data_IF_155655936205
#
_entry.id   IF_155655936205
#
_cell.length_a   1.000
_cell.length_b   1.000
_cell.length_c   1.000
_cell.angle_alpha   90.00
_cell.angle_beta   90.00
_cell.angle_gamma   90.00
#
_symmetry.space_group_name_H-M   'P 1'
#
loop_
_entity.id
_entity.type
_entity.pdbx_description
1 polymer ?
#
# COMPACT_ATOMS: atom_id res chain seq x y z
N UNK A 1 -12.87 -8.29 1.49
CA UNK A 1 -13.78 -7.59 0.85
C UNK A 1 -15.14 -7.01 1.60
N UNK A 2 -15.06 -5.57 1.91
CA UNK A 2 -16.54 -5.79 2.81
C UNK A 2 -17.18 -4.83 1.67
N UNK A 3 -18.42 -5.27 1.15
CA UNK A 3 -19.40 -4.86 0.24
C UNK A 3 -20.85 -5.01 0.94
N UNK A 4 -21.90 -4.26 0.58
CA UNK A 4 -23.21 -4.84 0.92
C UNK A 4 -23.49 -5.27 2.04
N UNK A 5 -22.73 -4.63 3.46
CA UNK A 5 -22.84 -5.35 4.68
C UNK A 5 -22.17 -6.46 5.04
N UNK A 6 -21.30 -7.30 4.03
CA UNK A 6 -21.01 -8.84 3.85
C UNK A 6 -19.46 -8.68 3.70
N UNK A 7 -18.44 -9.56 4.34
CA UNK A 7 -17.62 -9.80 4.38
C UNK A 7 -17.53 -11.07 2.84
N UNK A 8 -16.40 -10.64 2.08
CA UNK A 8 -16.13 -11.71 0.90
C UNK A 8 -14.97 -12.06 1.05
N UNK A 9 -14.35 -12.79 0.75
CA UNK A 9 -12.76 -13.60 0.37
C UNK A 9 -12.54 -13.35 -0.97
N UNK A 10 -11.70 -12.90 -1.63
CA UNK A 10 -10.56 -12.62 -2.43
C UNK A 10 -9.99 -13.49 -2.70
N UNK A 11 -9.63 -14.23 -3.95
CA UNK A 11 -8.84 -15.58 -3.84
C UNK A 11 -8.33 -15.13 -5.83
N UNK A 12 -7.53 -14.76 -6.36
CA UNK A 12 -6.81 -15.01 -7.74
C UNK A 12 -7.37 -16.30 -8.04
N UNK A 13 -8.07 -16.20 -8.87
CA UNK A 13 -8.46 -17.55 -9.97
C UNK A 13 -6.86 -18.12 -10.40
N UNK A 14 -6.02 -17.52 -11.09
CA UNK A 14 -4.97 -17.71 -11.87
C UNK A 14 -3.70 -17.39 -10.91
N UNK A 15 -2.67 -17.99 -10.47
CA UNK A 15 -1.70 -17.66 -10.11
C UNK A 15 -0.77 -16.42 -11.03
N UNK A 16 -0.17 -15.40 -10.39
CA UNK A 16 0.17 -13.75 -11.15
C UNK A 16 0.67 -14.74 -12.27
N UNK A 17 0.99 -13.74 -13.35
CA UNK A 17 1.39 -13.30 -14.59
C UNK A 17 3.33 -13.52 -14.07
N UNK A 18 4.04 -14.11 -14.82
CA UNK A 18 5.61 -14.15 -14.28
C UNK A 18 5.87 -13.14 -14.84
N UNK A 19 5.47 -12.44 -15.53
CA UNK A 19 6.20 -10.67 -15.41
C UNK A 19 5.57 -9.66 -14.12
N UNK A 20 4.77 -10.15 -14.02
CA UNK A 20 4.28 -9.49 -12.72
C UNK A 20 5.22 -9.76 -11.95
N UNK A 21 6.11 -10.55 -11.52
CA UNK A 21 6.92 -11.33 -9.90
C UNK A 21 7.96 -9.50 -9.69
N UNK A 22 8.16 -8.91 -9.96
CA UNK A 22 8.63 -7.67 -9.42
C UNK A 22 7.65 -6.70 -8.78
N UNK A 23 6.39 -6.86 -9.32
CA UNK A 23 5.89 -6.17 -8.33
C UNK A 23 4.52 -6.55 -7.26
N UNK A 24 4.46 -8.46 -7.19
CA UNK A 24 4.25 -9.21 -6.70
C UNK A 24 4.31 -9.31 -5.20
N UNK A 25 5.38 -8.50 -4.78
CA UNK A 25 5.96 -8.55 -3.52
C UNK A 25 5.01 -8.13 -2.55
N UNK A 26 4.17 -7.45 -3.16
CA UNK A 26 3.06 -6.63 -1.88
C UNK A 26 1.50 -6.91 -2.32
N UNK A 27 0.52 -7.48 -1.70
CA UNK A 27 -0.88 -8.08 -1.79
C UNK A 27 -1.44 -6.75 -2.38
N UNK A 28 -1.71 -5.24 -1.44
CA UNK A 28 -1.93 -4.44 -1.97
C UNK A 28 -1.65 -3.97 -3.76
N UNK A 29 -0.19 -4.42 -4.16
CA UNK A 29 0.52 -4.18 -5.60
C UNK A 29 -0.98 -5.56 -6.61
N UNK A 30 -1.00 -6.39 -6.52
CA UNK A 30 -1.98 -6.92 -6.52
C UNK A 30 -3.47 -6.61 -6.86
N UNK A 31 -3.73 -6.55 -5.84
CA UNK A 31 -4.96 -6.10 -5.42
C UNK A 31 -5.17 -4.57 -6.51
N UNK A 32 -4.36 -3.89 -6.37
CA UNK A 32 -4.29 -2.25 -7.65
C UNK A 32 -4.55 -3.17 -9.03
N UNK A 33 -3.45 -3.71 -9.64
CA UNK A 33 -2.99 -4.06 -11.10
C UNK A 33 -4.69 -5.23 -11.01
N UNK A 34 -5.16 -5.86 -10.21
CA UNK A 34 -6.08 -6.87 -10.86
C UNK A 34 -7.40 -6.17 -10.64
N UNK A 35 -7.54 -5.32 -9.77
CA UNK A 35 -9.46 -5.00 -9.30
C UNK A 35 -9.01 -3.18 -8.99
N UNK A 36 -8.21 -2.41 -8.90
CA UNK A 36 -8.41 -1.37 -8.63
C UNK A 36 -8.60 -0.29 -9.89
N UNK A 37 -7.57 -0.48 -10.63
CA UNK A 37 -6.95 -0.01 -11.66
C UNK A 37 -8.02 -0.29 -12.91
N UNK A 38 -8.38 -1.68 -13.60
CA UNK A 38 -9.05 -1.80 -14.43
C UNK A 38 -10.63 -2.26 -14.08
N UNK A 39 -11.12 -2.27 -13.12
CA UNK A 39 -12.53 -2.48 -12.41
C UNK A 39 -12.60 -1.56 -12.11
N UNK A 40 -12.37 -0.33 -11.11
CA UNK A 40 -12.71 0.53 -10.68
C UNK A 40 -12.19 1.72 -11.03
N UNK A 41 -11.16 1.57 -11.76
CA UNK A 41 -10.33 3.03 -12.78
C UNK A 41 -9.66 3.80 -11.80
N UNK A 42 -9.46 3.12 -10.54
CA UNK A 42 -8.34 4.01 -9.78
C UNK A 42 -6.78 4.24 -10.17
N UNK A 43 -6.54 5.16 -10.26
CA UNK A 43 -4.79 5.55 -10.36
C UNK A 43 -3.89 5.37 -9.59
N UNK A 44 -2.86 6.12 -9.50
CA UNK A 44 -1.95 5.78 -8.50
C UNK A 44 -2.40 6.21 -7.20
N UNK A 45 -2.63 5.14 -6.41
CA UNK A 45 -3.19 5.62 -5.49
C UNK A 45 -3.04 6.11 -4.16
N UNK A 46 -1.52 6.84 -4.37
CA UNK A 46 -0.93 8.25 -4.27
C UNK A 46 -2.01 9.41 -4.16
N UNK A 47 -2.32 9.58 -5.29
CA UNK A 47 -2.90 10.74 -5.82
C UNK A 47 -4.71 10.70 -6.47
N UNK A 48 -4.88 9.37 -6.07
CA UNK A 48 -6.42 9.04 -6.49
C UNK A 48 -6.88 9.58 -4.62
N UNK A 49 -7.69 10.89 -4.98
CA UNK A 49 -8.21 11.14 -3.88
C UNK A 49 -9.63 9.77 -3.59
N UNK A 50 -10.27 9.10 -4.22
CA UNK A 50 -10.82 8.11 -3.83
C UNK A 50 -10.50 7.19 -3.09
N UNK A 51 -9.50 7.25 -2.87
CA UNK A 51 -8.88 6.11 -1.88
C UNK A 51 -8.88 6.50 -0.64
N UNK A 52 -9.31 6.02 0.73
CA UNK A 52 -9.02 6.07 1.63
C UNK A 52 -7.94 4.98 2.26
N UNK A 53 -6.73 5.31 3.49
CA UNK A 53 -6.20 4.63 4.10
C UNK A 53 -7.10 4.51 5.86
N UNK A 54 -7.45 3.63 6.58
CA UNK A 54 -7.27 3.95 7.88
C UNK A 54 -6.18 3.31 8.41
N UNK A 55 -5.39 4.07 9.64
CA UNK A 55 -4.77 3.18 10.42
C UNK A 55 -4.92 2.06 11.03
N UNK A 56 -4.20 0.92 11.40
CA UNK A 56 -4.33 -0.09 11.49
C UNK A 56 -5.01 -0.56 13.09
N UNK A 57 -5.12 0.45 13.71
CA UNK A 57 -5.87 0.15 14.80
C UNK A 57 -7.14 0.43 14.58
N UNK A 58 -7.82 0.80 13.95
CA UNK A 58 -9.59 0.41 13.37
C UNK A 58 -9.67 -0.40 13.38
N UNK A 59 -8.76 -1.18 12.57
CA UNK A 59 -8.86 -2.91 12.25
C UNK A 59 -10.14 -2.68 11.19
N UNK A 60 -10.58 -4.20 11.14
CA UNK A 60 -11.73 -4.71 10.79
C UNK A 60 -13.03 -3.81 10.46
N UNK A 61 -13.66 -3.39 12.13
CA UNK A 61 -14.43 -2.58 12.12
C UNK A 61 -14.59 -0.59 11.92
N UNK A 62 -13.58 -0.24 11.79
CA UNK A 62 -13.74 0.67 11.30
C UNK A 62 -13.92 0.63 9.56
N UNK A 63 -12.88 -0.44 8.97
CA UNK A 63 -13.80 -0.34 7.55
C UNK A 63 -15.47 -0.86 7.38
N UNK A 64 -15.85 -1.58 7.98
CA UNK A 64 -17.30 -1.99 8.00
C UNK A 64 -18.32 -0.35 8.27
N UNK A 65 -17.31 0.28 9.56
CA UNK A 65 -18.05 1.48 9.59
C UNK A 65 -18.39 2.77 8.74
N UNK A 66 -17.14 2.94 7.82
CA UNK A 66 -16.84 3.58 6.68
C UNK A 66 -18.27 3.46 5.75
N UNK A 67 -17.76 2.21 5.83
CA UNK A 67 -18.61 1.84 4.13
C UNK A 67 -20.18 1.46 4.62
N UNK A 68 -20.61 1.19 5.79
CA UNK A 68 -22.07 1.64 6.38
C UNK A 68 -22.38 3.31 6.44
N UNK A 69 -21.23 3.66 6.88
CA UNK A 69 -21.59 5.37 6.75
C UNK A 69 -22.07 5.74 5.96
N UNK A 70 -21.75 5.15 4.37
CA UNK A 70 -21.65 5.79 3.13
C UNK A 70 -20.83 6.54 2.48
N UNK A 71 -19.52 6.88 3.15
CA UNK A 71 -18.29 7.50 3.50
C UNK A 71 -17.18 6.88 2.25
N UNK A 72 -17.64 5.60 2.49
CA UNK A 72 -16.89 4.64 1.38
C UNK A 72 -17.83 3.52 0.35
N UNK A 73 -17.75 3.06 -0.50
CA UNK A 73 -18.56 2.41 -1.34
C UNK A 73 -18.31 0.89 -0.82
N UNK A 74 -16.71 0.49 -0.56
CA UNK A 74 -16.28 -0.85 -0.51
C UNK A 74 -15.47 -0.61 0.36
N UNK A 75 -15.00 -1.63 1.10
CA UNK A 75 -13.29 -1.75 2.16
C UNK A 75 -12.83 -3.26 1.58
N UNK A 76 -11.42 -2.73 1.82
CA UNK A 76 -10.26 -3.78 1.42
C UNK A 76 -9.24 -4.03 2.52
N UNK A 77 -9.36 -5.41 3.15
CA UNK A 77 -8.39 -5.37 4.33
C UNK A 77 -7.51 -6.79 3.80
N UNK A 78 -6.23 -6.43 3.79
CA UNK A 78 -5.28 -6.90 3.17
C UNK A 78 -4.64 -7.79 4.37
N UNK A 79 -3.82 -8.94 4.54
CA UNK A 79 -3.49 -9.42 5.12
C UNK A 79 -2.08 -8.55 5.70
N UNK A 80 -1.75 -8.38 7.03
CA UNK A 80 -0.21 -7.69 7.44
C UNK A 80 0.98 -8.22 6.44
N UNK A 81 1.15 -7.70 5.46
CA UNK A 81 2.36 -8.04 4.54
C UNK A 81 3.70 -7.59 5.56
N UNK A 82 4.67 -8.31 5.95
CA UNK A 82 5.83 -8.38 6.71
C UNK A 82 6.39 -6.81 6.44
N UNK A 83 6.53 -6.00 7.53
CA UNK A 83 7.33 -4.83 7.18
C UNK A 83 8.46 -4.47 6.56
N UNK A 84 9.35 -5.86 6.66
CA UNK A 84 10.36 -6.03 5.42
C UNK A 84 10.09 -6.03 4.25
N UNK A 85 8.86 -6.20 3.55
CA UNK A 85 8.39 -5.87 2.12
C UNK A 85 8.13 -4.78 1.80
N UNK A 86 7.23 -3.70 2.53
CA UNK A 86 7.45 -2.52 2.24
C UNK A 86 9.17 -2.08 2.40
N UNK A 87 9.95 -2.11 3.20
CA UNK A 87 11.05 -1.24 3.45
C UNK A 87 12.22 -2.16 2.40
N UNK A 88 11.64 -3.63 2.19
CA UNK A 88 12.64 -4.07 0.66
C UNK A 88 12.00 -3.09 -0.52
N UNK A 89 10.86 -3.07 -0.62
CA UNK A 89 10.20 -2.07 -2.17
C UNK A 89 11.41 -0.86 -1.81
N UNK A 90 11.00 -0.23 -0.50
CA UNK A 90 11.32 1.49 -0.54
C UNK A 90 12.76 1.33 -0.63
N UNK A 91 13.62 0.38 -0.40
CA UNK A 91 14.92 0.42 -0.51
C UNK A 91 15.37 -0.11 -2.11
N UNK A 92 14.94 -0.82 -2.75
CA UNK A 92 14.71 -1.21 -4.15
C UNK A 92 14.31 -0.06 -4.76
N UNK A 93 13.84 0.49 -4.42
CA UNK A 93 13.54 1.62 -5.34
C UNK A 93 14.48 3.15 -5.03
N UNK A 94 14.96 3.06 -3.78
CA UNK A 94 15.77 3.77 -3.17
C UNK A 94 17.61 3.15 -3.83
N UNK A 95 17.82 3.06 -5.03
CA UNK A 95 19.22 3.29 -5.37
C UNK A 95 19.34 4.74 -4.78
N UNK A 96 19.57 4.99 -3.93
CA UNK A 96 19.87 6.18 -3.00
C UNK A 96 21.49 6.19 -3.61
N UNK A 97 21.65 7.38 -4.50
CA UNK A 97 23.43 7.74 -4.74
C UNK A 97 24.17 6.96 -3.52
N UNK A 98 25.19 6.59 -3.72
CA UNK A 98 26.49 6.30 -2.46
C UNK A 98 27.06 7.13 -1.59
N UNK A 99 26.11 6.94 -0.18
CA UNK A 99 26.35 7.39 1.18
C UNK A 99 26.89 8.48 0.67
N UNK A 100 26.27 10.03 0.55
CA UNK A 100 26.91 11.29 1.22
C UNK A 100 26.37 11.32 3.04
N UNK A 101 27.61 10.35 2.98
CA UNK A 101 27.67 10.70 4.96
C UNK A 101 28.01 11.94 4.93
N UNK A 102 26.96 12.88 6.00
CA UNK A 102 26.67 13.87 6.18
C UNK A 102 27.94 13.75 8.04
N UNK A 103 29.15 14.62 7.53
CA UNK A 103 29.58 14.44 8.86
C UNK A 103 30.08 15.86 9.12
N UNK A 104 29.56 16.29 10.27
CA UNK A 104 29.66 17.17 11.11
C UNK A 104 30.83 17.99 11.05
N UNK A 105 30.76 19.33 10.28
CA UNK A 105 32.31 19.78 10.44
C UNK A 105 32.42 20.86 11.64
N UNK A 106 33.02 20.08 13.20
CA UNK A 106 33.59 21.17 14.26
C UNK A 106 34.30 22.58 13.28
N UNK A 107 33.51 23.60 13.36
CA UNK A 107 34.25 24.57 12.77
C UNK A 107 35.14 25.22 13.49
N UNK A 108 36.83 25.45 13.04
CA UNK A 108 37.46 25.76 14.13
C UNK A 108 37.71 27.47 14.43
N UNK A 109 37.13 27.80 15.09
CA UNK A 109 37.43 29.79 15.28
C UNK A 109 38.45 30.13 16.44
N UNK A 110 39.67 29.86 16.09
CA UNK A 110 40.50 30.41 16.87
C UNK A 110 40.17 31.89 16.32
N UNK A 111 39.81 33.15 17.62
CA UNK A 111 39.98 34.21 17.79
C UNK A 111 40.72 34.68 18.70
#
# INVERSE_FOLDING_TARGET
MYLEKQWYSLELKEKPHQNLFHIINLDINLLHFYLLEPTLGIGDPRYDNRIDFLAGFHGLEGIEKKVDSGDAKVGFALFATQMENVINFADKKLNMPPKSTWFDPQNPRMV
#
